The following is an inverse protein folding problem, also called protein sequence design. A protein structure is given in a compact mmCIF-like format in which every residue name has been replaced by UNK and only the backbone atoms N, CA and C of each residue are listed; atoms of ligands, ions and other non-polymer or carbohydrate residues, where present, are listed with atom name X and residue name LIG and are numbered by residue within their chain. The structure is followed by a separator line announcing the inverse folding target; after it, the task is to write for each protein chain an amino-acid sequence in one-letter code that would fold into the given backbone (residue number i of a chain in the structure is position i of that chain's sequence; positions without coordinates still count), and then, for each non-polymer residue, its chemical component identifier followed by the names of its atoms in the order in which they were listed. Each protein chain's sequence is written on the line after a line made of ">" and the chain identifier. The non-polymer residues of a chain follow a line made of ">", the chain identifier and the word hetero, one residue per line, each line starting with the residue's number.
data_IF_396684306050
#
_entry.id   IF_396684306050
#
_cell.length_a   1.000
_cell.length_b   1.000
_cell.length_c   1.000
_cell.angle_alpha   90.00
_cell.angle_beta   90.00
_cell.angle_gamma   90.00
#
_symmetry.space_group_name_H-M   'P 1'
#
loop_
_entity.id
_entity.type
_entity.pdbx_description
1 polymer ?
#
# COMPACT_ATOMS: atom_id res chain seq x y z
N UNK A 1 -14.29 4.35 25.66
CA UNK A 1 -12.89 5.03 25.47
C UNK A 1 -13.13 6.57 24.76
N UNK A 2 -13.31 7.31 25.53
CA UNK A 2 -12.60 9.08 25.04
C UNK A 2 -11.92 9.39 24.89
N UNK A 3 -11.39 8.47 23.73
CA UNK A 3 -9.96 8.50 22.30
C UNK A 3 -10.42 9.13 21.43
N UNK A 4 -8.91 10.03 21.24
CA UNK A 4 -9.04 10.35 19.91
C UNK A 4 -8.82 9.37 18.65
N UNK A 5 -10.16 9.43 17.47
CA UNK A 5 -10.32 8.41 16.67
C UNK A 5 -9.14 8.04 15.91
N UNK A 6 -7.82 8.97 15.16
CA UNK A 6 -7.21 8.89 14.39
C UNK A 6 -6.00 8.03 15.14
N UNK A 7 -5.72 8.04 16.52
CA UNK A 7 -4.59 8.33 17.61
C UNK A 7 -5.02 6.59 17.52
N UNK A 8 -6.30 5.74 17.49
CA UNK A 8 -6.38 4.37 17.81
C UNK A 8 -6.56 4.16 16.13
N UNK A 9 -6.65 4.41 15.28
CA UNK A 9 -6.38 4.49 13.55
C UNK A 9 -5.19 4.03 13.33
N UNK A 10 -4.42 4.83 13.71
CA UNK A 10 -3.22 5.20 13.18
C UNK A 10 -2.16 3.79 14.29
N UNK A 11 -2.85 3.69 15.34
CA UNK A 11 -2.34 2.36 16.49
C UNK A 11 -2.64 0.68 15.51
N UNK A 12 -4.08 0.91 14.84
CA UNK A 12 -4.55 -0.33 14.64
C UNK A 12 -3.36 -0.51 13.22
N UNK A 13 -3.45 0.62 12.22
CA UNK A 13 -2.38 0.61 10.96
C UNK A 13 -1.51 -0.22 11.54
N UNK A 14 -0.52 0.19 12.32
CA UNK A 14 0.58 0.54 12.63
C UNK A 14 0.80 -1.58 13.35
N UNK A 15 0.44 -1.75 14.08
CA UNK A 15 0.02 -3.05 14.40
C UNK A 15 -0.08 -4.10 13.85
N UNK A 16 -1.16 -3.62 12.59
CA UNK A 16 -1.46 -5.07 11.88
C UNK A 16 -0.38 -4.76 10.55
N UNK A 17 0.28 -4.05 10.00
CA UNK A 17 1.42 -3.88 10.00
C UNK A 17 2.56 -4.81 10.10
N UNK A 18 2.69 -5.05 11.57
CA UNK A 18 3.49 -6.21 12.05
C UNK A 18 3.33 -7.55 12.13
N UNK A 19 1.92 -7.48 11.92
CA UNK A 19 1.42 -9.03 12.67
C UNK A 19 1.12 -9.35 10.90
N UNK A 20 1.17 -8.71 9.51
CA UNK A 20 0.68 -9.50 8.37
C UNK A 20 1.92 -9.35 7.73
N UNK A 21 3.22 -9.15 8.25
CA UNK A 21 4.68 -9.63 7.47
C UNK A 21 4.98 -11.18 7.60
N UNK A 22 4.22 -11.78 7.96
CA UNK A 22 3.81 -13.22 7.78
C UNK A 22 2.39 -13.96 7.60
N UNK A 23 2.04 -14.82 6.78
CA UNK A 23 1.05 -14.85 6.03
C UNK A 23 0.49 -16.08 5.70
N UNK A 24 -0.16 -17.23 5.77
CA UNK A 24 -0.70 -18.17 5.75
C UNK A 24 -1.88 -18.34 5.06
N UNK A 25 -2.27 -19.30 4.15
CA UNK A 25 -3.36 -19.99 3.50
C UNK A 25 -4.24 -20.56 4.45
N UNK A 26 -5.37 -19.62 4.37
CA UNK A 26 -6.62 -20.24 5.25
C UNK A 26 -7.41 -21.38 4.84
N UNK A 27 -7.45 -22.86 4.54
CA UNK A 27 -8.30 -23.64 4.03
C UNK A 27 -9.67 -23.21 3.60
N UNK A 28 -10.04 -22.49 5.35
CA UNK A 28 -11.52 -22.68 5.19
C UNK A 28 -12.31 -21.18 4.54
N UNK A 29 -11.49 -20.08 3.84
CA UNK A 29 -11.89 -18.73 3.36
C UNK A 29 -11.15 -18.94 2.39
N UNK A 30 -10.01 -19.59 1.98
CA UNK A 30 -9.22 -19.67 0.70
C UNK A 30 -8.47 -18.12 0.21
N UNK A 31 -8.12 -17.68 1.98
CA UNK A 31 -7.29 -16.16 1.98
C UNK A 31 -5.76 -16.38 2.61
N UNK A 32 -4.80 -15.58 2.01
CA UNK A 32 -3.98 -15.74 2.71
C UNK A 32 -4.12 -14.87 4.37
N UNK A 33 -4.22 -15.19 5.50
CA UNK A 33 -4.47 -14.09 6.40
C UNK A 33 -3.43 -14.38 7.26
N UNK A 34 -3.10 -13.07 8.47
CA UNK A 34 -1.64 -13.11 9.09
C UNK A 34 -1.41 -14.35 9.93
N UNK A 35 -0.05 -14.85 10.15
CA UNK A 35 -0.14 -15.86 11.28
C UNK A 35 0.94 -15.32 12.16
N UNK A 36 0.06 -15.41 13.58
CA UNK A 36 0.40 -14.54 14.60
C UNK A 36 1.76 -15.57 15.28
N UNK A 37 2.92 -15.12 15.48
CA UNK A 37 4.45 -15.25 16.04
C UNK A 37 4.09 -14.95 17.54
N UNK A 38 5.20 -15.70 18.52
CA UNK A 38 4.90 -15.15 19.61
C UNK A 38 5.71 -13.49 19.60
N UNK A 39 6.80 -12.87 18.78
CA UNK A 39 7.08 -11.52 18.48
C UNK A 39 6.04 -10.59 17.82
N UNK A 40 4.85 -11.22 17.76
CA UNK A 40 3.37 -10.62 16.58
C UNK A 40 1.89 -10.75 17.74
N UNK A 41 2.10 -11.58 18.64
CA UNK A 41 1.12 -11.64 19.55
C UNK A 41 0.60 -10.86 20.23
N UNK A 42 1.52 -9.80 20.95
CA UNK A 42 0.80 -8.62 21.76
C UNK A 42 0.74 -7.58 20.55
N UNK A 43 0.93 -7.64 19.33
CA UNK A 43 0.54 -6.83 18.52
C UNK A 43 -1.28 -7.28 18.12
N UNK A 44 -0.91 -8.60 18.05
CA UNK A 44 -2.74 -9.34 17.91
C UNK A 44 -3.70 -9.04 18.71
N UNK A 45 -3.05 -9.43 20.04
CA UNK A 45 -3.97 -9.12 21.11
C UNK A 45 -4.32 -7.55 20.98
N UNK A 46 -3.58 -6.67 20.75
CA UNK A 46 -4.05 -5.43 21.03
C UNK A 46 -5.35 -5.25 19.83
N UNK A 47 -4.78 -5.56 18.69
CA UNK A 47 -6.01 -5.26 17.46
C UNK A 47 -6.75 -5.75 17.92
N UNK A 48 -7.71 -7.10 18.76
CA UNK A 48 -8.39 -7.99 18.69
C UNK A 48 -9.26 -7.19 19.99
N UNK A 49 -8.79 -6.50 21.07
CA UNK A 49 -8.74 -5.66 21.58
C UNK A 49 -9.30 -4.43 21.31
N UNK A 50 -9.23 -3.90 19.94
CA UNK A 50 -9.75 -3.15 19.11
C UNK A 50 -10.65 -3.23 18.21
N UNK A 51 -11.22 -4.38 18.10
CA UNK A 51 -12.51 -4.82 18.01
C UNK A 51 -11.84 -5.08 16.25
N UNK A 52 -10.49 -5.39 15.89
CA UNK A 52 -9.99 -5.78 14.66
C UNK A 52 -9.28 -7.18 14.54
N UNK A 53 -9.71 -8.33 15.21
CA UNK A 53 -9.00 -9.32 15.24
C UNK A 53 -7.92 -10.01 13.79
N UNK A 54 -6.87 -10.21 13.85
CA UNK A 54 -6.09 -10.03 12.90
C UNK A 54 -6.77 -11.30 11.82
N UNK A 55 -7.33 -12.19 11.95
CA UNK A 55 -7.66 -13.78 11.01
C UNK A 55 -9.28 -13.01 10.60
N UNK A 56 -9.80 -11.58 11.25
CA UNK A 56 -11.52 -11.86 11.09
C UNK A 56 -11.71 -11.55 9.54
N UNK A 57 -12.66 -12.50 8.97
CA UNK A 57 -12.94 -13.20 7.71
C UNK A 57 -14.28 -12.71 7.82
N UNK A 58 -14.67 -11.33 6.53
CA UNK A 58 -16.12 -11.34 6.59
C UNK A 58 -16.54 -12.64 5.04
N UNK A 59 -17.47 -13.15 5.41
CA UNK A 59 -18.09 -14.26 4.13
C UNK A 59 -19.28 -13.31 3.44
N UNK A 60 -19.52 -13.12 2.51
CA UNK A 60 -20.96 -12.69 1.53
C UNK A 60 -21.09 -13.77 0.72
N UNK A 61 -22.04 -13.66 0.19
CA UNK A 61 -22.95 -13.90 -1.32
C UNK A 61 -22.79 -12.67 -1.58
N UNK A 62 -23.16 -12.36 -3.79
CA UNK A 62 -23.49 -11.88 -4.55
C UNK A 62 -24.80 -10.98 -3.98
N UNK A 63 -25.77 -11.07 -3.53
CA UNK A 63 -27.04 -10.53 -3.28
C UNK A 63 -27.14 -9.86 -1.96
N UNK A 64 -26.15 -10.66 -0.69
CA UNK A 64 -25.56 -9.83 0.49
C UNK A 64 -25.10 -8.85 0.67
N UNK A 65 -24.13 -9.09 0.01
CA UNK A 65 -23.09 -7.74 -0.34
C UNK A 65 -24.41 -6.63 -1.36
N UNK A 66 -24.84 -6.90 -2.26
CA UNK A 66 -25.71 -6.03 -3.12
C UNK A 66 -26.90 -5.18 -1.87
N UNK A 67 -27.42 -6.20 -0.95
CA UNK A 67 -28.36 -5.50 0.13
C UNK A 67 -27.15 -4.70 1.21
N UNK A 68 -26.24 -5.15 1.81
CA UNK A 68 -25.13 -4.81 2.44
C UNK A 68 -24.67 -3.28 2.10
N UNK A 69 -24.21 -3.70 0.44
CA UNK A 69 -24.30 -1.77 0.18
C UNK A 69 -25.11 -0.75 0.01
N UNK A 70 -26.68 -1.24 -0.20
CA UNK A 70 -27.86 -0.66 -0.19
C UNK A 70 -28.42 0.18 0.74
N UNK A 71 -28.06 -0.97 1.69
CA UNK A 71 -28.45 -0.56 3.37
C UNK A 71 -28.04 0.43 3.89
N UNK A 72 -26.32 0.29 3.39
CA UNK A 72 -25.21 1.66 4.09
C UNK A 72 -25.08 2.03 3.45
N UNK A 73 -25.28 2.63 2.30
CA UNK A 73 -24.93 3.76 1.21
C UNK A 73 -26.31 4.57 1.36
N UNK A 74 -27.51 4.09 1.47
CA UNK A 74 -28.21 4.61 1.62
C UNK A 74 -28.60 5.61 3.16
N UNK A 75 -28.02 5.55 3.85
CA UNK A 75 -28.16 6.35 5.18
C UNK A 75 -27.40 7.06 4.99
N UNK A 76 -26.85 7.73 3.98
CA UNK A 76 -26.13 8.99 3.56
C UNK A 76 -26.78 9.87 2.10
N UNK A 77 -26.86 10.83 2.31
CA UNK A 77 -27.02 12.20 1.33
C UNK A 77 -25.92 12.50 0.45
N UNK A 78 -26.22 12.70 -0.69
CA UNK A 78 -24.88 13.51 -1.28
C UNK A 78 -23.84 14.62 -0.88
N UNK A 79 -24.50 15.34 -0.31
CA UNK A 79 -23.89 16.47 0.36
C UNK A 79 -23.13 16.11 0.92
N UNK A 80 -23.95 15.38 2.49
CA UNK A 80 -22.87 14.46 3.48
C UNK A 80 -21.72 13.49 3.06
N UNK A 81 -22.05 12.72 2.23
CA UNK A 81 -21.04 12.08 1.37
C UNK A 81 -19.78 12.60 0.91
N UNK A 82 -20.35 13.76 -0.04
CA UNK A 82 -19.19 14.72 -0.66
C UNK A 82 -18.35 15.34 0.46
N UNK A 83 -19.14 15.79 1.92
CA UNK A 83 -18.49 16.58 2.90
C UNK A 83 -17.20 15.68 3.59
N UNK A 84 -17.79 13.94 3.89
CA UNK A 84 -17.03 12.99 3.91
C UNK A 84 -15.77 12.88 3.40
N UNK A 85 -16.06 12.58 2.20
CA UNK A 85 -14.85 12.49 1.14
C UNK A 85 -14.02 13.55 1.02
N UNK A 86 -14.73 15.03 1.01
CA UNK A 86 -13.68 16.09 1.22
C UNK A 86 -12.74 16.18 2.68
N UNK A 87 -13.19 15.92 3.72
CA UNK A 87 -12.55 15.55 5.00
C UNK A 87 -11.24 14.49 5.20
N UNK A 88 -11.64 13.24 3.92
CA UNK A 88 -10.80 12.62 4.08
C UNK A 88 -9.67 12.66 3.18
N UNK A 89 -9.28 13.86 2.80
CA UNK A 89 -8.20 14.65 2.08
C UNK A 89 -7.26 14.28 2.76
N UNK A 90 -7.38 15.09 3.81
CA UNK A 90 -6.64 15.71 5.00
C UNK A 90 -6.92 15.65 6.53
N UNK A 91 -8.22 15.90 7.12
CA UNK A 91 -8.55 16.30 8.48
C UNK A 91 -9.01 14.78 8.96
N UNK A 92 -9.62 14.08 8.30
CA UNK A 92 -10.23 12.87 8.83
C UNK A 92 -9.11 11.71 7.73
N UNK A 93 -9.59 10.03 8.65
CA UNK A 93 -8.77 9.16 8.31
C UNK A 93 -9.54 8.89 6.69
N UNK A 94 -8.19 8.00 6.10
CA UNK A 94 -9.19 8.27 4.08
C UNK A 94 -10.21 7.24 4.02
N UNK A 95 -10.84 6.31 5.12
CA UNK A 95 -11.32 5.63 5.13
C UNK A 95 -12.65 6.15 4.79
N UNK A 96 -13.27 7.39 5.01
CA UNK A 96 -14.35 8.24 5.12
C UNK A 96 -14.62 8.79 3.47
N UNK A 97 -13.31 8.74 2.75
CA UNK A 97 -13.27 8.44 0.98
C UNK A 97 -14.63 7.91 0.57
N UNK A 98 -14.62 6.09 1.42
CA UNK A 98 -15.86 5.43 0.74
C UNK A 98 -16.75 5.62 0.77
N UNK A 99 -17.04 7.20 1.58
CA UNK A 99 -18.47 7.37 1.62
C UNK A 99 -19.15 7.74 0.48
N UNK A 100 -18.75 8.55 -0.51
CA UNK A 100 -19.13 9.44 -1.43
C UNK A 100 -19.32 8.10 -2.96
N UNK A 101 -18.39 6.88 -2.78
CA UNK A 101 -18.26 5.95 -3.73
C UNK A 101 -19.37 5.18 -4.06
N UNK A 102 -19.26 4.91 -2.48
CA UNK A 102 -19.94 3.73 -1.85
C UNK A 102 -21.89 4.42 -2.22
N UNK A 103 -22.42 5.52 -1.51
CA UNK A 103 -23.60 6.07 -1.79
C UNK A 103 -23.84 6.05 -3.30
N UNK A 104 -23.18 6.47 -3.96
CA UNK A 104 -23.19 6.68 -5.69
C UNK A 104 -23.67 5.37 -6.02
N UNK A 105 -22.23 4.36 -5.78
CA UNK A 105 -23.18 2.59 -5.94
C UNK A 105 -24.61 2.03 -5.55
N UNK A 106 -24.70 2.47 -4.34
CA UNK A 106 -25.90 2.05 -3.56
C UNK A 106 -26.71 2.73 -4.45
N UNK A 107 -26.93 3.82 -4.83
CA UNK A 107 -28.12 4.44 -5.24
C UNK A 107 -28.52 4.19 -6.57
N UNK A 108 -26.86 4.28 -7.42
CA UNK A 108 -27.12 3.78 -9.13
C UNK A 108 -27.32 2.46 -9.38
N UNK A 109 -26.41 1.78 -8.50
CA UNK A 109 -26.63 0.39 -8.74
C UNK A 109 -27.67 -0.37 -9.23
N UNK A 110 -28.25 -0.79 -10.72
CA UNK A 110 -30.03 -1.37 -10.42
C UNK A 110 -29.73 -2.91 -9.89
N UNK A 111 -31.12 -3.25 -9.27
CA UNK A 111 -31.23 -4.48 -9.01
C UNK A 111 -31.29 -5.51 -10.36
N UNK A 112 -30.42 -6.34 -10.12
CA UNK A 112 -30.14 -7.23 -10.93
C UNK A 112 -29.75 -8.97 -10.19
N UNK A 113 -30.06 -9.97 -11.17
CA UNK A 113 -29.60 -11.44 -10.60
C UNK A 113 -28.38 -11.34 -11.10
N UNK A 114 -27.00 -12.54 -10.51
CA UNK A 114 -25.79 -12.62 -10.93
C UNK A 114 -26.01 -12.82 -12.26
N UNK A 115 -25.08 -12.28 -12.67
CA UNK A 115 -24.83 -12.73 -14.31
C UNK A 115 -23.31 -12.65 -14.52
N UNK A 116 -23.21 -14.07 -14.52
CA UNK A 116 -21.02 -14.20 -14.70
C UNK A 116 -20.64 -13.80 -16.30
N UNK A 117 -19.75 -13.61 -15.68
CA UNK A 117 -18.82 -13.41 -17.40
C UNK A 117 -18.60 -14.96 -17.99
N UNK A 118 -18.54 -14.98 -19.12
CA UNK A 118 -18.36 -16.55 -19.90
C UNK A 118 -16.95 -16.98 -19.51
N UNK A 119 -16.24 -16.74 -18.50
CA UNK A 119 -15.39 -17.10 -17.86
C UNK A 119 -15.58 -17.97 -16.50
N UNK A 120 -16.74 -17.00 -16.21
CA UNK A 120 -17.17 -17.73 -14.74
C UNK A 120 -16.90 -16.31 -13.85
N UNK A 121 -16.34 -15.74 -12.90
CA UNK A 121 -16.41 -14.47 -12.11
C UNK A 121 -15.44 -13.74 -13.02
N UNK A 122 -16.03 -12.37 -12.38
CA UNK A 122 -16.90 -11.82 -11.30
C UNK A 122 -18.59 -11.44 -12.62
N UNK A 123 -19.33 -10.79 -11.16
CA UNK A 123 -20.22 -10.49 -12.17
C UNK A 123 -20.62 -9.23 -12.91
N UNK A 124 -20.62 -9.29 -14.25
CA UNK A 124 -20.79 -8.64 -15.05
C UNK A 124 -21.46 -7.21 -15.31
N UNK A 125 -22.71 -7.23 -14.36
CA UNK A 125 -23.34 -5.98 -13.59
C UNK A 125 -22.70 -5.13 -12.72
N UNK A 126 -22.36 -5.77 -11.87
CA UNK A 126 -21.82 -5.02 -10.80
C UNK A 126 -20.38 -5.68 -10.02
N UNK A 127 -19.80 -6.14 -11.02
CA UNK A 127 -18.38 -6.82 -10.31
C UNK A 127 -18.43 -7.72 -9.23
N UNK A 128 -19.32 -8.18 -8.64
CA UNK A 128 -18.97 -8.86 -7.36
C UNK A 128 -19.33 -10.60 -7.80
N UNK A 129 -18.40 -11.17 -6.78
CA UNK A 129 -18.59 -12.22 -7.06
C UNK A 129 -19.86 -13.14 -6.29
N UNK A 130 -19.77 -14.70 -7.06
CA UNK A 130 -21.29 -14.94 -6.71
C UNK A 130 -21.25 -15.36 -4.80
N UNK A 131 -20.24 -15.58 -4.55
CA UNK A 131 -19.84 -16.06 -3.11
C UNK A 131 -18.56 -15.73 -2.87
N UNK A 132 -17.81 -15.33 -1.66
CA UNK A 132 -16.34 -14.58 -1.62
C UNK A 132 -16.30 -14.71 0.00
N UNK A 133 -14.93 -14.29 0.25
CA UNK A 133 -14.53 -13.99 1.61
C UNK A 133 -13.41 -13.02 1.37
N UNK A 134 -13.67 -11.77 2.71
CA UNK A 134 -13.11 -10.80 2.56
C UNK A 134 -11.97 -11.03 3.46
N UNK A 135 -11.16 -10.79 4.32
CA UNK A 135 -9.71 -10.56 5.17
C UNK A 135 -10.18 -8.83 5.81
N UNK A 136 -11.26 -8.99 6.67
CA UNK A 136 -11.96 -7.82 7.00
C UNK A 136 -11.30 -7.06 8.13
N UNK A 137 -9.90 -7.15 8.67
CA UNK A 137 -9.14 -6.38 9.16
C UNK A 137 -7.87 -5.92 8.30
N UNK A 138 -7.53 -6.47 7.41
CA UNK A 138 -7.39 -6.04 6.03
C UNK A 138 -7.20 -4.61 5.22
N UNK A 139 -8.96 -5.40 4.97
CA UNK A 139 -9.34 -4.54 4.25
C UNK A 139 -9.92 -3.11 4.95
N UNK A 140 -10.16 -2.95 6.62
CA UNK A 140 -10.53 -1.95 6.89
C UNK A 140 -8.88 -1.13 7.18
N UNK A 141 -8.13 -1.55 7.32
CA UNK A 141 -6.67 -0.82 7.20
C UNK A 141 -6.18 -0.46 6.06
N UNK A 142 -6.60 -1.22 4.92
CA UNK A 142 -6.15 -0.84 3.33
C UNK A 142 -7.53 0.88 3.29
N UNK A 143 -8.40 0.60 3.92
CA UNK A 143 -9.06 1.81 3.82
C UNK A 143 -8.88 3.25 4.52
N UNK A 144 -8.05 2.88 5.83
CA UNK A 144 -7.15 4.03 6.49
C UNK A 144 -6.39 4.73 5.88
N UNK A 145 -5.37 3.87 4.92
CA UNK A 145 -4.09 4.81 4.24
C UNK A 145 -3.98 4.32 2.74
N UNK A 146 -5.48 4.13 2.24
CA UNK A 146 -6.00 3.50 0.86
C UNK A 146 -6.95 4.38 -0.03
N UNK A 147 -7.60 5.30 0.98
CA UNK A 147 -8.76 5.88 0.17
C UNK A 147 -9.98 4.91 0.29
N UNK A 148 -10.74 5.17 -1.04
CA UNK A 148 -12.18 3.88 -1.20
C UNK A 148 -11.66 3.27 -1.92
N UNK A 149 -12.60 1.65 -1.77
CA UNK A 149 -11.99 0.46 -2.55
C UNK A 149 -12.47 1.20 -4.15
N UNK A 150 -11.73 0.32 -4.84
CA UNK A 150 -11.69 0.30 -6.47
C UNK A 150 -12.96 0.24 -6.98
N UNK A 151 -13.13 0.25 -8.30
CA UNK A 151 -13.91 0.35 -9.38
C UNK A 151 -14.71 -1.21 -8.94
N UNK A 152 -15.96 -1.70 -9.00
CA UNK A 152 -16.18 -3.44 -8.83
C UNK A 152 -16.33 -4.19 -7.60
N UNK A 153 -15.73 -3.16 -6.60
CA UNK A 153 -15.38 -4.34 -5.17
C UNK A 153 -16.60 -4.03 -4.75
N UNK A 154 -17.87 -4.18 -4.96
CA UNK A 154 -19.17 -3.89 -4.06
C UNK A 154 -18.74 -4.34 -2.65
N UNK A 155 -18.53 -5.84 -2.45
CA UNK A 155 -18.41 -6.21 -0.78
C UNK A 155 -17.60 -5.60 -0.04
N UNK A 156 -16.05 -4.58 -1.13
CA UNK A 156 -15.58 -4.13 0.15
C UNK A 156 -16.39 -2.54 0.05
N UNK A 157 -16.94 -1.89 -0.88
CA UNK A 157 -17.62 -1.18 -0.54
C UNK A 157 -18.64 -1.07 0.92
N UNK A 158 -19.74 -1.82 0.77
CA UNK A 158 -20.34 -2.42 1.59
C UNK A 158 -19.89 -2.79 3.00
N UNK A 159 -18.53 -3.13 3.45
CA UNK A 159 -17.96 -3.66 4.50
C UNK A 159 -17.18 -1.58 4.78
N UNK A 160 -17.01 -1.61 3.87
CA UNK A 160 -16.24 0.19 4.46
C UNK A 160 -17.12 0.80 5.01
N UNK A 161 -18.53 0.62 4.22
CA UNK A 161 -19.68 2.01 5.02
C UNK A 161 -20.50 1.52 5.99
N UNK A 162 -20.18 -0.41 6.75
CA UNK A 162 -20.42 -0.27 7.38
C UNK A 162 -19.38 0.11 8.59
N UNK A 163 -18.11 0.00 8.33
CA UNK A 163 -17.81 0.41 9.52
C UNK A 163 -17.43 2.05 9.50
N UNK A 164 -18.12 2.80 8.73
CA UNK A 164 -18.60 3.84 9.39
C UNK A 164 -19.85 4.47 10.06
N UNK A 165 -20.73 3.57 10.15
CA UNK A 165 -21.97 3.79 10.52
C UNK A 165 -22.21 4.16 11.59
N UNK A 166 -21.18 3.57 12.97
CA UNK A 166 -21.26 4.21 14.01
C UNK A 166 -20.44 5.65 14.27
N UNK A 167 -19.51 5.71 13.31
CA UNK A 167 -18.51 6.33 13.83
C UNK A 167 -19.39 8.60 13.52
N UNK A 168 -18.85 9.49 14.52
CA UNK A 168 -18.89 10.35 14.10
C UNK A 168 -18.56 11.02 12.63
N UNK A 169 -19.69 11.71 11.68
CA UNK A 169 -19.28 12.29 10.46
C UNK A 169 -19.00 13.30 10.69
N UNK A 170 -17.25 13.06 9.56
CA UNK A 170 -16.18 14.39 9.79
C UNK A 170 -17.14 15.53 8.66
N UNK A 171 -16.87 16.91 9.27
CA UNK A 171 -16.82 17.89 8.64
C UNK A 171 -15.63 18.49 8.11
N UNK A 172 -15.66 18.97 6.35
CA UNK A 172 -14.45 19.34 5.83
C UNK A 172 -13.92 20.50 6.72
N UNK A 173 -12.63 20.56 7.14
CA UNK A 173 -11.92 22.19 7.56
C UNK A 173 -11.61 22.80 6.43
N UNK A 174 -11.73 24.18 6.26
CA UNK A 174 -11.26 25.08 5.48
C UNK A 174 -9.96 24.76 4.45
N UNK A 175 -9.09 24.02 5.01
CA UNK A 175 -7.77 23.27 4.28
C UNK A 175 -8.35 21.84 3.76
N UNK A 176 -9.35 20.74 3.61
CA UNK A 176 -9.69 20.03 2.96
C UNK A 176 -10.48 20.34 1.73
N UNK A 177 -10.80 21.81 2.11
CA UNK A 177 -11.87 22.27 1.29
C UNK A 177 -10.89 22.73 -0.17
N UNK A 178 -9.95 23.61 0.27
CA UNK A 178 -8.76 23.94 -0.66
C UNK A 178 -7.92 22.91 -0.88
N UNK A 179 -7.36 21.78 -0.48
CA UNK A 179 -6.85 20.29 -1.03
C UNK A 179 -7.80 20.19 -2.41
N UNK A 180 -9.31 20.36 -1.93
CA UNK A 180 -9.92 19.77 -3.14
C UNK A 180 -9.96 20.37 -4.13
N UNK A 181 -10.33 22.02 -3.82
CA UNK A 181 -10.15 22.89 -5.15
C UNK A 181 -8.26 22.74 -5.29
N UNK A 182 -7.73 22.89 -4.78
CA UNK A 182 -6.01 22.34 -5.23
C UNK A 182 -5.93 21.36 -6.18
N UNK A 183 -6.33 20.18 -5.69
CA UNK A 183 -6.66 19.12 -6.75
C UNK A 183 -6.92 19.33 -8.06
N UNK A 184 -8.61 19.81 -8.20
CA UNK A 184 -8.81 20.48 -9.41
C UNK A 184 -7.91 21.71 -10.63
N UNK A 185 -7.85 22.58 -9.52
CA UNK A 185 -6.60 22.92 -10.20
C UNK A 185 -5.61 22.89 -11.02
N UNK A 186 -5.00 21.54 -10.24
CA UNK A 186 -3.59 21.05 -10.88
C UNK A 186 -4.05 19.98 -12.20
N UNK A 187 -5.69 19.77 -12.23
CA UNK A 187 -5.89 19.07 -13.32
C UNK A 187 -6.52 19.68 -14.32
N UNK A 188 -7.10 20.87 -13.92
CA UNK A 188 -7.31 22.13 -14.81
C UNK A 188 -6.32 22.60 -16.08
N UNK A 189 -4.90 22.64 -14.99
CA UNK A 189 -3.74 23.05 -15.78
C UNK A 189 -2.67 22.44 -16.17
N UNK A 190 -3.52 21.04 -16.41
CA UNK A 190 -2.49 19.74 -17.43
C UNK A 190 -2.42 20.34 -18.82
N UNK A 191 -1.46 19.67 -19.72
CA UNK A 191 -1.35 20.06 -21.38
C UNK A 191 -2.08 19.09 -21.44
N UNK A 192 -2.64 19.65 -22.38
CA UNK A 192 -3.71 19.00 -23.54
C UNK A 192 -3.02 17.49 -23.55
N UNK A 193 -3.83 16.40 -23.66
CA UNK A 193 -3.85 15.15 -24.02
C UNK A 193 -3.22 14.60 -22.74
N UNK A 194 -2.40 14.89 -21.89
CA UNK A 194 -2.16 14.52 -20.78
C UNK A 194 -3.15 13.39 -20.33
N UNK A 195 -2.72 12.05 -19.64
CA UNK A 195 -3.87 11.11 -19.47
C UNK A 195 -3.43 10.60 -18.02
N UNK A 196 -3.54 9.28 -17.14
CA UNK A 196 -3.95 8.92 -15.77
C UNK A 196 -2.04 8.76 -15.46
N UNK A 197 -1.43 8.47 -15.61
CA UNK A 197 0.43 8.41 -15.36
C UNK A 197 0.38 9.44 -15.07
N UNK A 198 0.37 10.79 -16.16
CA UNK A 198 1.45 11.74 -15.69
C UNK A 198 0.53 12.68 -14.96
N UNK A 199 -1.03 12.44 -14.89
CA UNK A 199 -1.76 13.27 -14.27
C UNK A 199 -1.99 12.95 -12.21
N UNK A 200 -1.37 12.00 -12.19
CA UNK A 200 -0.79 11.00 -10.88
C UNK A 200 0.37 11.68 -10.68
N UNK A 201 1.32 12.07 -11.62
CA UNK A 201 2.76 12.31 -11.57
C UNK A 201 2.36 14.11 -10.88
N UNK A 202 1.82 14.43 -11.95
CA UNK A 202 1.29 16.10 -11.41
C UNK A 202 1.15 16.66 -9.89
N UNK A 203 -0.09 15.46 -9.48
CA UNK A 203 -0.67 15.30 -8.07
C UNK A 203 0.41 15.14 -7.36
N UNK A 204 1.33 14.03 -7.67
CA UNK A 204 1.67 13.41 -6.39
C UNK A 204 3.33 14.55 -6.39
N UNK A 205 3.58 15.66 -7.40
CA UNK A 205 4.34 16.63 -6.93
C UNK A 205 3.96 17.74 -6.69
N UNK A 206 2.79 17.91 -6.72
CA UNK A 206 1.65 19.19 -6.09
C UNK A 206 1.94 19.05 -4.76
N UNK A 207 2.01 17.76 -3.80
CA UNK A 207 2.27 17.11 -2.48
C UNK A 207 1.17 17.91 -1.61
N UNK A 208 -0.55 17.45 -2.08
CA UNK A 208 -1.75 18.06 -1.79
C UNK A 208 -2.31 16.94 -0.72
N UNK A 209 -1.45 15.88 -0.04
CA UNK A 209 -1.97 14.65 0.67
C UNK A 209 -0.80 15.09 1.48
N UNK A 210 -1.39 14.31 2.52
CA UNK A 210 -0.58 13.71 4.05
C UNK A 210 0.65 12.89 3.59
N UNK A 211 0.53 12.66 2.77
CA UNK A 211 1.78 11.34 1.93
C UNK A 211 2.10 12.10 0.48
N UNK A 212 3.39 11.50 0.40
CA UNK A 212 4.16 11.49 -1.16
C UNK A 212 4.19 10.02 -2.22
N UNK A 213 3.29 8.95 -1.24
CA UNK A 213 2.97 8.10 -2.33
C UNK A 213 2.35 8.47 -3.09
N UNK A 214 2.74 7.92 -4.48
CA UNK A 214 1.85 7.99 -6.05
C UNK A 214 0.76 7.33 -5.60
N UNK A 215 0.49 6.23 -5.04
CA UNK A 215 -0.81 5.24 -5.84
C UNK A 215 -1.96 6.00 -4.36
N UNK A 216 -1.74 6.71 -3.14
CA UNK A 216 -2.58 7.54 -2.64
C UNK A 216 -4.00 9.03 -3.73
N UNK A 217 -2.47 9.34 -4.52
CA UNK A 217 -3.00 10.83 -5.30
C UNK A 217 -3.59 9.59 -6.77
N UNK A 218 -3.27 8.30 -7.33
CA UNK A 218 -3.50 7.14 -8.07
C UNK A 218 -5.16 7.06 -7.51
N UNK A 219 -5.79 7.08 -6.11
CA UNK A 219 -6.69 6.41 -5.97
C UNK A 219 -8.07 8.02 -5.54
N UNK A 220 -7.47 8.81 -5.19
CA UNK A 220 -8.39 10.43 -5.58
C UNK A 220 -8.87 10.10 -7.05
N UNK A 221 -7.64 10.06 -8.15
CA UNK A 221 -8.35 10.38 -9.32
C UNK A 221 -9.23 9.00 -9.76
N UNK A 222 -9.00 8.16 -9.52
CA UNK A 222 -10.03 7.41 -9.84
C UNK A 222 -10.98 7.48 -8.83
N UNK A 223 -11.47 7.70 -8.08
CA UNK A 223 -12.29 8.10 -7.57
C UNK A 223 -13.34 9.60 -7.68
N UNK A 224 -12.26 10.26 -8.19
CA UNK A 224 -12.92 11.22 -8.76
C UNK A 224 -13.89 11.03 -10.41
N UNK A 225 -12.89 10.01 -11.11
CA UNK A 225 -13.53 9.31 -12.61
C UNK A 225 -14.29 8.56 -12.14
N UNK A 226 -14.45 7.54 -10.65
CA UNK A 226 -16.01 6.86 -10.77
C UNK A 226 -16.88 7.79 -10.39
N UNK A 227 -16.97 9.14 -9.86
CA UNK A 227 -17.92 9.95 -9.27
C UNK A 227 -18.59 10.80 -10.47
N UNK A 228 -17.10 10.94 -11.39
CA UNK A 228 -17.91 11.33 -12.66
C UNK A 228 -17.19 12.63 -13.00
N UNK A 229 -16.34 13.07 -12.11
CA UNK A 229 -15.74 14.52 -12.22
C UNK A 229 -14.75 14.49 -13.28
N UNK A 230 -13.62 13.24 -13.09
CA UNK A 230 -12.67 13.13 -14.05
C UNK A 230 -13.30 11.76 -14.90
N UNK A 231 -14.19 12.51 -16.21
CA UNK A 231 -14.24 11.39 -16.90
C UNK A 231 -14.88 12.17 -18.31
N UNK A 232 -14.82 11.35 -19.51
CA UNK A 232 -14.48 11.53 -21.23
C UNK A 232 -16.68 11.73 -20.94
N UNK A 233 -17.12 12.52 -21.58
CA UNK A 233 -19.01 12.61 -21.63
C UNK A 233 -19.23 11.12 -22.70
N UNK A 234 -18.65 10.64 -23.07
CA UNK A 234 -18.54 8.93 -23.85
C UNK A 234 -18.32 8.11 -22.78
N UNK A 235 -18.02 8.10 -21.34
CA UNK A 235 -17.93 7.20 -20.46
C UNK A 235 -17.80 8.04 -18.92
N UNK A 236 -19.29 8.23 -19.23
CA UNK A 236 -19.57 8.91 -17.65
C UNK A 236 -19.41 8.26 -16.33
N UNK A 237 -19.30 8.87 -15.28
CA UNK A 237 -19.30 8.52 -13.71
C UNK A 237 -20.91 7.97 -13.06
N UNK A 238 -20.59 8.01 -12.10
CA UNK A 238 -21.85 7.05 -11.23
C UNK A 238 -22.60 8.46 -10.93
N UNK A 239 -22.31 9.81 -10.73
CA UNK A 239 -23.17 10.58 -10.69
C UNK A 239 -23.88 11.01 -12.06
N UNK A 240 -23.79 10.67 -13.09
CA UNK A 240 -24.81 11.05 -13.80
C UNK A 240 -25.59 9.57 -14.58
N UNK A 241 -24.15 8.47 -14.62
CA UNK A 241 -25.32 7.16 -15.02
C UNK A 241 -24.66 5.95 -14.97
N UNK A 242 -25.30 4.87 -14.70
CA UNK A 242 -25.01 3.68 -14.23
C UNK A 242 -24.18 2.76 -15.44
N UNK A 243 -23.16 2.37 -15.45
CA UNK A 243 -22.06 2.11 -16.44
C UNK A 243 -21.69 0.24 -15.58
N UNK A 244 -21.84 -1.10 -16.67
CA UNK A 244 -22.14 -1.95 -16.08
C UNK A 244 -20.67 -2.27 -15.87
N UNK A 245 -19.94 -3.37 -15.09
CA UNK A 245 -18.59 -3.31 -14.63
C UNK A 245 -18.06 -4.36 -15.96
N UNK A 246 -18.70 -5.11 -16.94
CA UNK A 246 -18.32 -5.00 -18.36
C UNK A 246 -18.31 -4.20 -18.82
N UNK A 247 -18.81 -2.74 -18.88
CA UNK A 247 -18.76 -1.41 -19.82
C UNK A 247 -17.11 -1.14 -19.53
N UNK A 248 -17.49 -0.91 -17.82
CA UNK A 248 -16.14 -0.27 -16.92
C UNK A 248 -14.65 -0.77 -17.29
N UNK A 249 -14.63 -2.18 -17.06
CA UNK A 249 -13.57 -3.56 -17.71
C UNK A 249 -13.03 -3.07 -19.23
N UNK A 250 -13.81 -2.33 -20.00
CA UNK A 250 -13.10 -2.26 -21.26
C UNK A 250 -12.02 -1.42 -21.03
N UNK A 251 -11.10 -1.48 -21.59
CA UNK A 251 -9.80 -0.44 -21.48
C UNK A 251 -8.71 -0.13 -23.52
N UNK A 252 -8.96 0.86 -23.39
CA UNK A 252 -8.48 1.50 -24.69
C UNK A 252 -7.02 0.25 -24.72
N UNK A 253 -6.09 0.01 -24.29
CA UNK A 253 -5.22 -0.38 -24.67
C UNK A 253 -5.07 -1.75 -23.45
N UNK A 254 -4.16 -3.13 -23.43
CA UNK A 254 -3.67 -3.64 -22.79
C UNK A 254 -2.93 -3.37 -21.49
N UNK A 255 -2.11 -2.03 -21.95
CA UNK A 255 -1.37 -1.32 -20.98
C UNK A 255 -1.88 -0.46 -20.10
N UNK A 256 -2.92 -0.18 -19.95
CA UNK A 256 -3.96 0.72 -19.33
C UNK A 256 -4.78 -0.11 -18.41
N UNK A 257 -4.06 -0.27 -16.97
CA UNK A 257 -4.84 -1.10 -15.70
C UNK A 257 -6.04 -0.25 -15.12
N UNK A 258 -5.80 0.82 -14.65
CA UNK A 258 -7.06 1.15 -14.68
C UNK A 258 -8.63 1.26 -15.45
N UNK A 259 -9.52 1.03 -14.57
CA UNK A 259 -11.03 1.15 -15.05
C UNK A 259 -11.68 2.26 -15.74
N UNK A 260 -12.80 2.07 -16.46
CA UNK A 260 -13.30 3.50 -16.90
C UNK A 260 -14.11 4.02 -15.43
N UNK A 261 -14.35 4.75 -16.14
CA UNK A 261 -14.21 6.34 -17.03
C UNK A 261 -12.58 7.10 -17.20
N UNK A 262 -11.58 6.82 -15.83
CA UNK A 262 -10.57 6.89 -15.78
C UNK A 262 -9.59 6.61 -17.49
N UNK A 263 -9.86 5.35 -17.73
CA UNK A 263 -8.66 4.34 -18.43
C UNK A 263 -8.99 5.34 -19.88
N UNK A 264 -10.43 6.21 -19.87
CA UNK A 264 -10.45 6.66 -21.43
C UNK A 264 -10.15 8.34 -21.24
N UNK A 265 -10.58 8.79 -20.27
CA UNK A 265 -9.97 10.17 -19.85
C UNK A 265 -8.48 10.72 -20.29
N UNK A 266 -8.93 11.91 -20.58
CA UNK A 266 -7.74 13.16 -20.84
C UNK A 266 -7.59 13.97 -20.48
N UNK A 267 -6.77 15.21 -20.08
CA UNK A 267 -6.70 16.30 -19.67
C UNK A 267 -7.49 17.38 -20.91
N UNK A 268 -7.72 16.76 -21.94
CA UNK A 268 -8.25 17.43 -23.50
C UNK A 268 -9.71 16.99 -23.23
N UNK A 269 -10.30 16.13 -22.15
CA UNK A 269 -11.90 15.85 -22.19
C UNK A 269 -12.33 17.38 -21.47
N UNK A 270 -11.23 17.93 -20.25
CA UNK A 270 -11.67 18.68 -18.88
C UNK A 270 -11.72 18.20 -17.82
N UNK A 271 -12.76 18.83 -17.45
CA UNK A 271 -13.14 18.58 -15.65
C UNK A 271 -14.42 18.27 -16.65
N UNK A 272 -15.48 17.85 -15.47
CA UNK A 272 -16.78 17.64 -15.61
C UNK A 272 -17.49 19.09 -14.70
N UNK A 273 -17.37 20.18 -15.08
CA UNK A 273 -17.92 21.11 -14.16
C UNK A 273 -19.52 21.20 -14.09
N UNK A 274 -20.16 20.22 -14.70
CA UNK A 274 -21.53 20.37 -14.44
C UNK A 274 -21.62 19.31 -13.05
N UNK A 275 -20.77 17.87 -13.14
CA UNK A 275 -20.87 16.79 -11.99
C UNK A 275 -20.19 17.80 -10.86
N UNK A 276 -19.06 18.52 -10.50
CA UNK A 276 -18.24 18.77 -9.86
C UNK A 276 -19.40 19.78 -9.09
N UNK A 277 -20.03 21.00 -9.84
CA UNK A 277 -20.99 21.66 -9.08
C UNK A 277 -22.06 20.62 -8.64
N UNK A 278 -22.76 19.51 -9.22
CA UNK A 278 -23.73 18.85 -8.78
C UNK A 278 -23.47 17.98 -7.48
N UNK A 279 -21.92 17.31 -7.56
CA UNK A 279 -21.76 16.51 -6.16
C UNK A 279 -21.05 17.44 -5.18
N UNK A 280 -20.32 18.05 -5.29
CA UNK A 280 -19.86 19.28 -4.53
C UNK A 280 -20.92 20.16 -3.98
N UNK A 281 -22.12 19.82 -4.16
CA UNK A 281 -22.94 21.08 -4.00
C UNK A 281 -22.50 22.17 -2.66
N UNK A 282 -22.70 23.28 -2.29
CA UNK A 282 -21.79 23.55 -1.71
C UNK A 282 -20.86 23.98 -1.31
N UNK A 283 -19.70 23.31 -1.65
CA UNK A 283 -18.30 23.55 -1.61
C UNK A 283 -17.70 24.65 -2.99
N UNK A 284 -16.65 25.55 -2.83
CA UNK A 284 -15.82 26.10 -3.61
C UNK A 284 -14.85 25.17 -4.37
N UNK A 285 -15.30 25.00 -5.73
CA UNK A 285 -14.51 23.93 -6.53
C UNK A 285 -14.22 24.69 -7.97
N UNK A 286 -13.51 26.04 -7.67
CA UNK A 286 -12.85 27.06 -8.33
C UNK A 286 -11.70 27.13 -8.00
N UNK A 287 -10.81 27.61 -9.39
CA UNK A 287 -9.05 27.34 -9.07
C UNK A 287 -8.79 27.86 -7.80
N UNK A 288 -7.35 28.15 -7.20
CA UNK A 288 -6.58 28.37 -6.01
C UNK A 288 -5.45 29.03 -6.58
N UNK A 289 -4.81 29.54 -5.81
CA UNK A 289 -3.35 30.36 -6.16
C UNK A 289 -2.20 28.83 -5.61
N UNK A 290 -1.93 28.14 -6.37
CA UNK A 290 -0.76 26.58 -5.96
C UNK A 290 0.80 27.38 -5.17
N UNK A 291 0.51 28.01 -5.80
CA UNK A 291 2.06 29.16 -4.93
C UNK A 291 1.85 30.20 -3.61
N UNK A 292 0.78 30.39 -4.00
CA UNK A 292 0.19 30.98 -2.62
C UNK A 292 -0.01 30.66 -1.47
N UNK A 293 -0.33 31.15 0.01
CA UNK A 293 -0.45 30.90 1.18
C UNK A 293 -1.85 30.02 1.04
N UNK A 294 -1.28 28.70 1.69
CA UNK A 294 -2.42 28.02 2.06
C UNK A 294 -3.19 28.32 3.45
N UNK A 295 -4.82 27.86 3.53
CA UNK A 295 -5.53 28.29 4.52
C UNK A 295 -4.81 28.06 6.31
N UNK A 296 -4.74 28.53 6.87
CA UNK A 296 -4.01 28.56 8.55
C UNK A 296 -5.08 28.35 9.47
N UNK A 297 -5.09 27.09 10.49
CA UNK A 297 -3.41 26.62 10.44
C UNK A 297 -3.55 25.41 9.81
N UNK A 298 -2.10 25.74 8.66
CA UNK A 298 -2.40 24.05 7.87
C UNK A 298 -2.10 22.93 8.80
N UNK A 299 -3.08 22.03 8.66
CA UNK A 299 -2.66 20.67 10.25
C UNK A 299 -1.30 20.05 9.81
N UNK A 300 -0.39 19.60 10.94
CA UNK A 300 0.42 18.96 11.42
C UNK A 300 -0.07 17.60 10.12
N UNK A 301 1.07 17.29 9.33
CA UNK A 301 1.33 15.84 8.95
C UNK A 301 1.71 14.89 10.23
N UNK A 302 2.02 15.01 11.07
CA UNK A 302 2.33 14.40 12.11
C UNK A 302 0.66 13.89 13.06
N UNK A 303 -0.30 14.88 13.04
CA UNK A 303 -1.41 14.45 13.03
C UNK A 303 -2.67 14.09 12.94
N UNK A 304 -2.22 13.56 11.20
CA UNK A 304 -2.72 12.75 10.26
C UNK A 304 -2.84 10.93 10.35
N UNK A 305 -3.62 10.66 10.27
CA UNK A 305 -3.43 8.80 10.14
C UNK A 305 -1.90 8.40 9.40
N UNK A 306 -2.22 8.74 8.27
CA UNK A 306 -0.61 7.84 7.50
C UNK A 306 0.71 9.18 7.74
N UNK A 307 0.07 10.21 7.91
CA UNK A 307 1.47 11.12 8.38
C UNK A 307 2.05 10.70 9.57
N UNK A 308 1.48 10.18 10.33
CA UNK A 308 1.99 9.69 12.03
C UNK A 308 2.63 8.10 11.55
N UNK A 309 2.14 7.40 10.95
CA UNK A 309 2.01 6.18 10.76
C UNK A 309 4.22 5.75 10.61
N UNK A 310 4.65 6.13 10.12
CA UNK A 310 6.12 6.27 10.21
C UNK A 310 6.82 6.39 11.68
N UNK A 311 6.60 7.51 12.08
CA UNK A 311 6.63 7.45 13.60
C UNK A 311 6.24 6.56 14.31
N UNK A 312 5.08 6.26 14.51
CA UNK A 312 4.69 4.95 15.26
C UNK A 312 5.24 3.72 15.13
N UNK A 313 5.41 3.64 13.56
CA UNK A 313 6.02 2.07 13.36
C UNK A 313 7.76 2.11 14.03
N UNK A 314 8.11 3.12 13.77
CA UNK A 314 9.54 2.93 14.93
C UNK A 314 9.58 3.27 16.06
N UNK A 315 8.42 3.39 16.75
CA UNK A 315 8.64 3.38 18.49
C UNK A 315 7.76 2.09 18.43
N UNK A 316 7.11 1.64 17.93
CA UNK A 316 7.14 0.05 18.25
C UNK A 316 8.03 -1.05 17.98
N UNK A 317 8.40 -0.66 16.87
CA UNK A 317 10.22 -1.60 16.29
C UNK A 317 11.47 -1.25 17.66
N UNK A 318 10.99 -0.20 18.44
CA UNK A 318 12.03 0.13 19.21
C UNK A 318 11.58 -0.65 20.52
N UNK A 319 10.21 -0.97 20.92
CA UNK A 319 9.58 -1.37 22.04
C UNK A 319 9.96 -2.96 21.91
N UNK A 320 10.10 -3.25 20.44
CA UNK A 320 10.54 -4.68 20.04
C UNK A 320 12.19 -5.14 20.11
N UNK A 321 13.09 -4.20 20.34
CA UNK A 321 14.24 -4.63 19.99
C UNK A 321 14.92 -5.21 21.29
N UNK A 322 14.95 -6.46 21.52
CA UNK A 322 15.65 -6.95 22.95
C UNK A 322 17.15 -7.19 22.41
N UNK A 323 17.71 -7.11 21.35
CA UNK A 323 18.82 -6.88 20.64
C UNK A 323 19.22 -5.81 20.38
N UNK A 324 20.43 -5.04 20.75
CA UNK A 324 20.94 -4.19 19.75
C UNK A 324 22.06 -5.09 19.06
N UNK A 325 21.89 -4.44 17.47
CA UNK A 325 22.75 -5.38 16.76
C UNK A 325 24.20 -5.15 17.40
N UNK A 326 24.33 -6.53 16.96
CA UNK A 326 25.57 -6.54 18.06
C UNK A 326 26.58 -6.26 17.41
N UNK A 327 28.04 -5.77 18.25
CA UNK A 327 28.94 -4.93 17.70
C UNK A 327 29.96 -6.23 16.41
N UNK A 328 30.36 -5.43 15.35
CA UNK A 328 30.81 -6.30 14.62
C UNK A 328 32.46 -6.55 14.81
N UNK A 329 32.70 -7.87 14.44
CA UNK A 329 33.66 -8.73 14.53
C UNK A 329 34.82 -7.87 13.65
N UNK A 330 35.65 -6.88 14.86
CA UNK A 330 36.72 -6.21 13.70
C UNK A 330 36.07 -5.00 13.12
N UNK A 331 37.39 -4.32 13.34
CA UNK A 331 36.49 -3.27 12.01
C UNK A 331 37.47 -3.04 10.41
N UNK A 332 37.01 -1.56 9.61
CA UNK A 332 38.00 -0.97 8.90
C UNK A 332 37.40 -1.69 7.32
N UNK A 333 37.51 -2.08 6.26
CA UNK A 333 37.01 -2.03 4.60
C UNK A 333 36.78 -3.22 4.91
N UNK A 334 35.87 -4.32 4.22
CA UNK A 334 35.92 -5.55 3.43
C UNK A 334 37.02 -5.87 2.95
N UNK A 335 37.97 -7.61 3.43
CA UNK A 335 38.70 -8.06 2.98
C UNK A 335 38.35 -9.34 2.33
N UNK A 336 38.70 -9.88 1.82
CA UNK A 336 38.33 -11.20 1.15
C UNK A 336 38.82 -12.15 2.35
N UNK A 337 37.40 -13.48 2.31
CA UNK A 337 37.32 -14.04 3.86
C UNK A 337 36.97 -13.56 4.60
N UNK A 338 36.24 -12.47 4.92
CA UNK A 338 35.09 -11.88 5.64
C UNK A 338 33.84 -12.55 5.24
N UNK A 339 33.52 -12.68 6.45
CA UNK A 339 31.71 -12.87 6.92
C UNK A 339 30.86 -11.88 7.59
N UNK A 340 29.75 -11.22 6.55
CA UNK A 340 28.84 -10.67 7.21
C UNK A 340 27.16 -11.14 6.91
N UNK A 341 27.02 -10.45 8.22
CA UNK A 341 25.50 -11.13 8.17
C UNK A 341 24.30 -9.92 7.83
N UNK A 342 23.64 -10.02 7.16
CA UNK A 342 22.74 -9.61 6.63
C UNK A 342 21.44 -9.53 7.06
N UNK A 343 20.54 -8.44 7.99
CA UNK A 343 19.17 -8.54 8.03
C UNK A 343 18.26 -8.75 7.24
N UNK A 344 17.66 -9.43 7.52
CA UNK A 344 16.20 -9.85 5.68
C UNK A 344 14.96 -9.65 6.86
N UNK A 345 13.97 -9.72 5.66
CA UNK A 345 12.24 -9.70 6.03
C UNK A 345 12.13 -10.31 7.14
N UNK A 346 11.55 -9.81 8.25
CA UNK A 346 11.20 -10.63 9.69
C UNK A 346 11.92 -10.94 10.66
N UNK A 347 13.28 -9.81 10.88
CA UNK A 347 14.07 -9.84 11.24
C UNK A 347 15.14 -11.48 11.85
N UNK A 348 14.92 -11.84 10.92
CA UNK A 348 15.78 -12.87 10.22
C UNK A 348 16.89 -12.35 9.39
N UNK A 349 18.01 -13.35 9.52
CA UNK A 349 19.81 -12.92 8.84
C UNK A 349 19.96 -14.16 7.92
N UNK A 350 20.87 -13.41 7.03
CA UNK A 350 21.23 -14.42 6.39
C UNK A 350 22.70 -14.04 6.06
N UNK A 351 23.76 -14.99 6.07
CA UNK A 351 25.13 -14.27 5.69
C UNK A 351 25.62 -14.37 4.18
N UNK A 352 27.12 -13.90 3.70
CA UNK A 352 27.36 -14.21 2.74
C UNK A 352 29.21 -13.02 3.06
N UNK A 353 30.15 -14.23 2.31
CA UNK A 353 31.34 -14.02 2.52
C UNK A 353 31.92 -13.32 1.54
N UNK A 354 32.75 -12.36 1.69
CA UNK A 354 33.42 -11.57 0.41
C UNK A 354 34.63 -12.68 -0.29
N UNK A 355 34.29 -12.51 -1.31
CA UNK A 355 35.13 -13.20 -1.96
C UNK A 355 36.46 -13.08 -2.74
N UNK A 356 35.95 -11.65 -3.12
CA UNK A 356 37.17 -10.62 -3.93
C UNK A 356 36.96 -9.41 -3.03
N UNK A 357 37.67 -8.35 -4.07
CA UNK A 357 37.74 -7.04 -3.53
C UNK A 357 38.14 -6.19 -4.65
N UNK A 358 37.64 -4.65 -4.90
CA UNK A 358 38.00 -4.62 -6.40
C UNK A 358 37.84 -2.60 -6.22
N UNK A 359 38.19 -2.00 -6.57
CA UNK A 359 38.05 -0.21 -6.12
C UNK A 359 37.63 0.20 -8.28
N UNK A 360 36.12 0.26 -7.83
CA UNK A 360 35.81 1.15 -9.09
C UNK A 360 35.44 2.55 -9.12
N UNK A 361 35.82 3.86 -9.77
CA UNK A 361 35.31 5.17 -9.95
C UNK A 361 35.81 5.76 -8.46
N UNK A 362 37.39 5.13 -7.90
CA UNK A 362 37.26 5.37 -6.66
C UNK A 362 36.62 5.17 -5.21
N UNK A 363 35.50 3.80 -5.67
CA UNK A 363 35.17 3.30 -4.42
C UNK A 363 35.48 1.98 -4.32
N UNK A 364 35.24 1.27 -3.08
CA UNK A 364 35.86 0.27 -2.76
C UNK A 364 34.65 -0.84 -2.79
N UNK A 365 35.02 -2.05 -3.55
CA UNK A 365 33.68 -3.33 -3.71
C UNK A 365 34.32 -4.30 -3.23
N UNK A 366 33.40 -5.18 -2.72
CA UNK A 366 33.32 -6.57 -2.42
C UNK A 366 33.04 -6.74 -3.20
N UNK A 367 33.06 -7.99 -3.69
CA UNK A 367 32.32 -9.65 -4.20
C UNK A 367 31.78 -10.40 -2.99
N UNK A 368 30.70 -10.58 -3.60
CA UNK A 368 30.01 -11.37 -2.16
C UNK A 368 29.23 -12.61 -2.42
N UNK A 369 29.49 -13.49 -1.53
CA UNK A 369 28.65 -14.86 -2.04
C UNK A 369 27.64 -15.16 -1.42
N UNK A 370 26.25 -15.76 -1.26
CA UNK A 370 25.67 -15.96 -0.37
C UNK A 370 25.91 -17.59 0.38
N UNK A 371 25.46 -17.50 2.15
CA UNK A 371 26.48 -18.91 2.60
C UNK A 371 24.84 -19.51 3.06
N UNK A 372 25.07 -21.06 3.24
CA UNK A 372 23.74 -21.16 3.23
C UNK A 372 22.55 -20.97 4.52
N UNK A 373 21.83 -21.01 4.92
CA UNK A 373 21.09 -20.78 5.78
C UNK A 373 20.42 -19.56 6.05
N UNK A 374 18.88 -19.55 6.75
CA UNK A 374 18.37 -18.46 7.50
C UNK A 374 18.58 -18.81 8.69
N UNK A 375 18.46 -17.75 9.54
CA UNK A 375 19.22 -17.42 11.13
C UNK A 375 17.13 -16.59 11.89
N UNK A 376 16.76 -17.22 12.74
CA UNK A 376 15.80 -16.52 13.14
C UNK A 376 16.68 -15.72 14.28
N UNK A 377 17.69 -15.81 14.97
CA UNK A 377 19.07 -14.86 15.65
C UNK A 377 19.91 -14.30 15.22
N UNK A 378 20.80 -13.31 15.79
CA UNK A 378 21.85 -13.05 14.97
C UNK A 378 22.90 -14.59 15.07
N UNK A 379 23.56 -14.29 13.78
CA UNK A 379 24.31 -15.74 13.72
C UNK A 379 25.96 -15.21 14.40
N UNK A 380 26.57 -16.50 14.91
CA UNK A 380 27.84 -16.03 14.75
C UNK A 380 28.78 -17.18 14.43
N UNK A 381 30.13 -16.85 14.59
CA UNK A 381 31.00 -18.19 13.55
C UNK A 381 30.44 -19.36 13.61
N UNK A 382 30.28 -20.07 14.49
CA UNK A 382 30.01 -21.36 14.86
C UNK A 382 28.60 -22.01 14.50
N UNK A 383 27.66 -20.61 13.68
CA UNK A 383 26.66 -21.66 13.50
C UNK A 383 26.75 -20.82 12.32
N UNK A 384 26.96 -20.69 11.63
CA UNK A 384 27.39 -20.67 10.15
C UNK A 384 27.63 -22.08 9.12
N UNK A 385 27.00 -21.82 7.85
CA UNK A 385 27.21 -23.31 7.03
C UNK A 385 27.34 -22.03 5.87
N UNK A 386 29.21 -23.25 6.02
CA UNK A 386 30.15 -22.15 5.05
C UNK A 386 29.86 -23.36 3.48
N UNK A 387 28.92 -23.74 3.37
CA UNK A 387 28.10 -24.05 1.77
C UNK A 387 27.49 -22.69 1.16
N UNK A 388 28.10 -22.91 -0.14
CA UNK A 388 27.49 -21.77 -1.21
C UNK A 388 26.08 -21.68 -1.37
N UNK A 389 25.06 -20.70 -1.07
CA UNK A 389 23.47 -20.33 -1.05
C UNK A 389 23.69 -20.03 -2.43
N UNK A 390 22.90 -21.27 -3.71
CA UNK A 390 22.93 -21.09 -4.70
C UNK A 390 21.57 -20.13 -5.04
N UNK A 391 21.35 -19.07 -6.26
CA UNK A 391 20.23 -18.79 -6.81
C UNK A 391 19.57 -20.16 -7.65
N UNK A 392 18.05 -20.18 -7.87
CA UNK A 392 17.55 -20.81 -9.12
C UNK A 392 18.24 -21.35 -10.16
N UNK A 393 19.40 -20.50 -10.88
CA UNK A 393 19.85 -20.28 -11.87
C UNK A 393 21.17 -21.18 -11.93
N UNK A 394 21.76 -20.75 -10.70
CA UNK A 394 23.41 -21.55 -10.35
C UNK A 394 23.67 -20.81 -8.99
N UNK A 395 25.29 -20.53 -8.90
CA UNK A 395 26.10 -20.21 -7.86
C UNK A 395 25.67 -18.34 -8.76
N UNK A 396 25.87 -17.72 -7.61
CA UNK A 396 25.79 -16.20 -7.97
C UNK A 396 26.46 -14.83 -7.09
N UNK A 397 27.32 -14.55 -7.72
CA UNK A 397 28.19 -13.17 -7.32
C UNK A 397 27.35 -11.76 -6.93
N UNK A 398 27.48 -10.96 -6.45
CA UNK A 398 27.53 -9.39 -6.80
C UNK A 398 28.44 -8.40 -5.83
N UNK A 399 29.11 -7.54 -6.71
CA UNK A 399 29.95 -6.50 -6.08
C UNK A 399 29.11 -5.63 -5.53
N UNK A 400 29.45 -5.34 -4.26
CA UNK A 400 28.64 -4.61 -3.32
C UNK A 400 29.79 -3.29 -2.12
N UNK A 401 29.54 -2.28 -2.74
CA UNK A 401 30.11 -1.05 -1.73
C UNK A 401 29.70 -0.92 0.14
N UNK A 402 30.50 -0.36 0.18
CA UNK A 402 29.95 -0.02 2.09
C UNK A 402 29.18 -1.12 2.73
N UNK A 403 29.64 -2.04 2.78
CA UNK A 403 29.25 -3.41 4.17
C UNK A 403 29.53 -3.20 4.81
N UNK A 404 30.60 -2.32 5.63
CA UNK A 404 31.22 -1.89 6.76
C UNK A 404 30.10 -0.30 7.48
N UNK A 405 30.04 0.60 6.72
CA UNK A 405 28.57 1.73 6.74
C UNK A 405 27.37 1.45 6.82
N UNK A 406 26.99 -0.13 6.61
CA UNK A 406 25.06 -0.23 6.44
C UNK A 406 24.88 -0.75 7.85
N UNK A 407 23.99 -0.11 8.24
CA UNK A 407 23.57 -0.26 9.66
C UNK A 407 22.90 -1.54 9.74
N UNK A 408 22.24 -2.27 8.82
CA UNK A 408 22.24 -3.61 9.19
C UNK A 408 22.76 -4.69 8.13
N UNK A 409 24.27 -4.57 8.25
CA UNK A 409 24.94 -5.48 7.89
C UNK A 409 25.82 -5.39 9.07
N UNK A 410 26.73 -6.80 9.47
CA UNK A 410 27.72 -6.78 10.15
C UNK A 410 28.80 -7.67 9.94
N UNK A 411 30.13 -7.21 10.10
CA UNK A 411 30.79 -8.80 10.14
C UNK A 411 30.66 -9.49 11.43
N UNK A 412 30.72 -10.60 11.09
CA UNK A 412 30.39 -12.34 11.97
C UNK A 412 31.51 -13.17 12.24
N UNK A 413 32.86 -12.67 10.97
CA UNK A 413 33.95 -13.51 11.06
C UNK A 413 34.82 -12.88 9.96
N UNK A 414 36.13 -13.11 9.99
CA UNK A 414 37.31 -12.84 9.34
C UNK A 414 38.23 -14.22 9.12
N UNK A 415 38.66 -14.14 7.57
CA UNK A 415 39.73 -15.35 7.31
C UNK A 415 39.27 -16.47 7.16
N UNK A 416 37.71 -16.46 7.17
CA UNK A 416 36.70 -17.97 6.33
C UNK A 416 37.58 -18.51 5.07
N UNK A 417 37.67 -19.82 5.00
CA UNK A 417 37.56 -20.76 4.28
C UNK A 417 36.80 -20.20 3.24
N UNK A 418 37.24 -20.59 1.95
CA UNK A 418 35.93 -20.28 0.44
C UNK A 418 34.92 -21.44 0.74
N UNK A 419 33.44 -21.09 0.24
CA UNK A 419 32.47 -21.70 0.38
C UNK A 419 32.75 -23.61 -0.55
N UNK A 420 32.25 -24.08 -0.17
CA UNK A 420 31.77 -25.59 -0.47
C UNK A 420 30.68 -25.51 -1.32
N UNK A 421 30.97 -25.78 -2.79
CA UNK A 421 29.54 -25.78 -3.98
C UNK A 421 30.27 -26.79 -4.70
N UNK A 422 29.37 -27.76 -5.83
CA UNK A 422 29.51 -28.91 -6.33
C UNK A 422 29.57 -27.95 -7.83
N UNK A 423 29.04 -26.54 -7.89
CA UNK A 423 28.57 -26.07 -9.03
C UNK A 423 29.75 -24.93 -9.25
N UNK A 424 29.58 -24.29 -10.86
CA UNK A 424 30.62 -23.71 -11.88
C UNK A 424 30.37 -22.52 -11.08
N UNK A 425 32.13 -21.61 -10.94
CA UNK A 425 31.85 -20.19 -10.23
C UNK A 425 30.89 -18.95 -11.08
N UNK A 426 30.24 -18.36 -10.89
CA UNK A 426 29.60 -17.33 -11.22
C UNK A 426 30.58 -16.95 -12.59
N UNK A 427 29.70 -16.76 -13.59
CA UNK A 427 30.37 -15.58 -14.74
C UNK A 427 29.87 -14.40 -14.15
N UNK A 428 30.50 -13.48 -13.92
CA UNK A 428 29.87 -11.98 -14.04
C UNK A 428 29.37 -11.39 -12.61
N UNK A 429 29.26 -10.32 -12.32
CA UNK A 429 28.77 -9.67 -11.08
C UNK A 429 28.35 -8.46 -11.32
N UNK A 430 26.81 -8.11 -10.94
CA UNK A 430 26.36 -6.53 -11.09
C UNK A 430 27.21 -5.70 -10.03
N UNK A 431 27.00 -4.85 -9.58
CA UNK A 431 27.26 -3.74 -8.96
C UNK A 431 25.65 -2.91 -7.99
N UNK A 432 26.41 -3.13 -6.87
CA UNK A 432 25.32 -2.99 -5.80
C UNK A 432 25.69 -1.70 -4.44
N UNK A 433 24.69 -1.42 -3.94
CA UNK A 433 25.12 -1.01 -2.52
C UNK A 433 24.66 -2.10 -1.30
N UNK A 434 25.52 -1.78 -0.54
CA UNK A 434 25.08 -3.12 0.56
C UNK A 434 23.77 -3.52 0.68
N UNK A 435 22.76 -2.08 1.22
CA UNK A 435 22.29 -2.16 1.30
C UNK A 435 21.15 -2.81 0.71
N UNK A 436 21.32 -3.16 -0.79
CA UNK A 436 20.32 -4.13 -1.25
C UNK A 436 20.26 -5.47 -1.54
N UNK A 437 21.75 -5.91 -0.52
CA UNK A 437 21.37 -7.35 0.41
C UNK A 437 20.32 -7.80 0.70
N UNK A 438 19.70 -7.42 0.92
CA UNK A 438 18.52 -8.02 1.36
C UNK A 438 17.50 -8.09 0.74
N UNK A 439 17.23 -7.46 -0.52
CA UNK A 439 16.47 -7.74 -1.80
C UNK A 439 16.71 -8.93 -1.88
N UNK A 440 18.10 -8.78 -2.12
CA UNK A 440 18.84 -9.95 -3.17
C UNK A 440 19.30 -11.45 -3.03
N UNK A 441 18.97 -11.08 -1.39
CA UNK A 441 19.05 -12.55 -0.71
C UNK A 441 17.82 -13.65 -0.92
N UNK A 442 16.46 -12.72 -0.95
CA UNK A 442 15.39 -13.16 -1.96
C UNK A 442 15.21 -13.88 -3.12
N UNK A 443 16.13 -14.01 -3.58
CA UNK A 443 16.67 -14.67 -5.12
C UNK A 443 17.23 -16.11 -4.63
N UNK A 444 17.96 -15.94 -3.47
CA UNK A 444 18.94 -17.06 -3.16
C UNK A 444 18.30 -18.27 -2.09
N UNK A 445 17.27 -17.38 -1.64
CA UNK A 445 16.30 -18.39 -0.23
C UNK A 445 14.89 -18.25 -0.12
N UNK A 446 14.20 -19.35 -1.10
CA UNK A 446 12.81 -19.34 -1.08
C UNK A 446 12.09 -19.20 0.52
N UNK A 447 12.46 -19.41 0.96
CA UNK A 447 11.93 -19.44 2.58
C UNK A 447 11.93 -17.71 3.43
N UNK A 448 12.42 -17.04 2.44
CA UNK A 448 12.40 -15.64 2.53
C UNK A 448 11.03 -14.45 1.85
N UNK A 449 10.46 -15.27 1.22
CA UNK A 449 9.26 -14.94 0.36
C UNK A 449 8.16 -15.27 0.88
#
# INVERSE_FOLDING_TARGET
>A
MDGDPRADATEVMARWRRVERRTAHDPGSGLRLPEVTDATRADADVLAAAGHPHDAVHRYTHDSALAALRDAGRTWDLPGAAAAWTAGLWSAPWTWRSALTGHLLATTLPGHAYDPYPSGSPCRVCGAAAEGALAATAEHVLRLGGGAPIDGAVPEHALALAGLADLPRPEPTEHDRWTLRAVLTVLRALPPGTRYAAARTALTRARLLDTSAPHAYGAVLEELALVGAVAPTAHPGLAVRWSDYAERDRRPSVRVEVQAPLAWWSSSDGLREDVLEHVFTGFATGDVDLDGPRPTPEPARGATVVGALPARLRALDRTGRTAAVPRSVGDGPPAVGDVWAVRVTGDRWVTCRVAATDVAGGRPYAQVEMLAGVHDAFPVAPDMDLRAQPRRDGRWHAWVHSLDRTPHVRRVAQGTAAPASPLPPATGAERHPAKALAHLAGWCYPELD
#
